data_IF_560602278217
#
_entry.id   IF_560602278217
#
_cell.length_a   1.000
_cell.length_b   1.000
_cell.length_c   1.000
_cell.angle_alpha   90.00
_cell.angle_beta   90.00
_cell.angle_gamma   90.00
#
_symmetry.space_group_name_H-M   'P 1'
#
loop_
_entity.id
_entity.type
_entity.pdbx_description
1 polymer ?
#
# COMPACT_ATOMS: atom_id res chain seq x y z
N UNK A 1 -37.42 -34.66 -39.87
CA UNK A 1 -37.78 -35.01 -38.62
C UNK A 1 -37.06 -33.52 -38.14
N UNK A 2 -38.27 -32.23 -37.59
CA UNK A 2 -38.38 -31.13 -38.02
C UNK A 2 -37.87 -30.09 -36.84
N UNK A 3 -37.22 -28.91 -36.95
CA UNK A 3 -36.49 -28.36 -36.16
C UNK A 3 -37.86 -27.56 -35.75
N UNK A 4 -38.52 -27.41 -34.45
CA UNK A 4 -39.63 -26.35 -34.24
C UNK A 4 -39.52 -26.25 -32.41
N UNK A 5 -39.08 -24.91 -32.13
CA UNK A 5 -39.43 -24.29 -31.24
C UNK A 5 -38.98 -24.40 -29.56
N UNK A 6 -38.39 -23.74 -29.03
CA UNK A 6 -38.72 -23.39 -27.48
C UNK A 6 -37.76 -21.92 -27.40
N UNK A 7 -38.89 -20.42 -27.88
CA UNK A 7 -38.13 -19.36 -27.58
C UNK A 7 -38.77 -18.81 -26.47
N UNK A 8 -39.00 -17.80 -25.60
CA UNK A 8 -40.18 -16.92 -24.60
C UNK A 8 -40.92 -17.26 -23.85
N UNK A 9 -39.65 -17.46 -22.42
CA UNK A 9 -40.11 -16.79 -21.20
C UNK A 9 -39.31 -15.55 -21.12
N UNK A 10 -39.18 -14.59 -21.72
CA UNK A 10 -38.38 -13.09 -21.14
C UNK A 10 -39.13 -12.96 -19.39
N UNK A 11 -39.76 -13.24 -18.69
CA UNK A 11 -40.03 -12.66 -17.55
C UNK A 11 -39.02 -13.60 -16.51
N UNK A 12 -37.87 -14.55 -16.76
CA UNK A 12 -36.99 -15.11 -15.90
C UNK A 12 -35.81 -14.30 -15.57
N UNK A 13 -35.73 -13.60 -16.47
CA UNK A 13 -34.54 -12.69 -16.47
C UNK A 13 -34.68 -11.33 -15.72
N UNK A 14 -35.86 -11.10 -15.55
CA UNK A 14 -35.77 -9.83 -14.06
C UNK A 14 -36.22 -10.36 -12.76
N UNK A 15 -36.41 -11.63 -13.21
CA UNK A 15 -36.47 -12.70 -11.91
C UNK A 15 -35.01 -12.71 -11.14
N UNK A 16 -34.24 -13.18 -11.95
CA UNK A 16 -32.71 -13.51 -11.24
C UNK A 16 -32.06 -12.48 -11.13
N UNK A 17 -32.05 -11.49 -12.29
CA UNK A 17 -31.41 -9.53 -11.63
C UNK A 17 -32.13 -8.89 -10.58
N UNK A 18 -33.29 -9.37 -9.97
CA UNK A 18 -34.02 -8.75 -8.83
C UNK A 18 -33.65 -9.42 -7.65
N UNK A 19 -32.87 -10.68 -7.69
CA UNK A 19 -31.94 -11.89 -6.80
C UNK A 19 -30.94 -11.71 -6.35
N UNK A 20 -30.12 -10.69 -6.89
CA UNK A 20 -28.58 -10.05 -7.07
C UNK A 20 -28.53 -8.91 -6.93
N UNK A 21 -29.81 -8.22 -5.93
CA UNK A 21 -28.95 -7.45 -5.16
C UNK A 21 -28.32 -8.22 -3.97
N UNK A 22 -27.22 -8.03 -3.82
CA UNK A 22 -26.32 -8.10 -2.90
C UNK A 22 -26.26 -7.53 -2.19
N UNK A 23 -26.50 -7.41 -1.23
CA UNK A 23 -26.65 -6.44 -0.29
C UNK A 23 -25.23 -6.09 -0.03
N UNK A 24 -24.64 -4.86 -0.64
CA UNK A 24 -23.57 -4.15 -0.50
C UNK A 24 -23.41 -3.64 1.62
N UNK A 25 -22.57 -4.30 1.78
CA UNK A 25 -22.80 -3.42 3.26
C UNK A 25 -22.82 -2.54 3.48
N UNK A 26 -24.01 -1.97 3.71
CA UNK A 26 -24.58 -0.01 4.08
C UNK A 26 -23.45 0.20 4.57
N UNK A 27 -23.23 1.08 4.36
CA UNK A 27 -21.84 2.07 4.55
C UNK A 27 -22.20 2.45 5.90
N UNK A 28 -21.44 2.41 6.68
CA UNK A 28 -22.08 2.92 8.38
C UNK A 28 -22.23 4.23 8.69
N UNK A 29 -23.35 4.65 8.95
CA UNK A 29 -23.63 6.45 8.95
C UNK A 29 -22.76 7.37 9.40
N UNK A 30 -21.50 6.81 10.09
CA UNK A 30 -19.93 7.46 10.38
C UNK A 30 -19.44 7.89 8.77
N UNK A 31 -19.14 6.52 8.38
CA UNK A 31 -18.47 6.08 7.32
C UNK A 31 -19.49 7.48 6.00
N UNK A 32 -20.24 7.53 6.31
CA UNK A 32 -21.12 8.14 5.46
C UNK A 32 -21.58 9.25 5.40
N UNK A 33 -20.94 9.61 6.91
CA UNK A 33 -21.07 11.14 7.39
C UNK A 33 -19.76 11.58 6.46
N UNK A 34 -18.39 10.93 6.91
CA UNK A 34 -17.06 11.31 6.18
C UNK A 34 -17.02 11.64 4.80
N UNK A 35 -17.85 10.60 3.79
CA UNK A 35 -17.96 10.79 2.56
C UNK A 35 -19.01 11.97 2.20
N UNK A 36 -19.97 12.46 2.45
CA UNK A 36 -20.88 13.62 2.32
C UNK A 36 -19.90 14.76 3.31
N UNK A 37 -19.09 14.76 3.75
CA UNK A 37 -18.35 16.10 4.51
C UNK A 37 -17.29 15.92 3.25
N UNK A 38 -16.75 15.13 2.76
CA UNK A 38 -15.90 14.93 1.92
C UNK A 38 -16.08 16.10 0.80
N UNK A 39 -17.33 15.41 0.07
CA UNK A 39 -18.17 15.64 -0.63
C UNK A 39 -18.77 17.45 -0.98
N UNK A 40 -18.66 17.66 0.44
CA UNK A 40 -18.93 19.19 0.70
C UNK A 40 -18.31 20.23 0.74
N UNK A 41 -16.90 19.76 1.24
CA UNK A 41 -15.59 20.74 1.07
C UNK A 41 -15.02 20.95 0.08
N UNK A 42 -14.56 19.33 -0.68
CA UNK A 42 -14.32 19.50 -1.91
C UNK A 42 -14.77 20.38 -3.17
N UNK A 43 -16.49 20.62 -3.03
CA UNK A 43 -17.41 21.21 -4.11
C UNK A 43 -17.11 22.86 -3.52
N UNK A 44 -16.23 23.50 -2.38
CA UNK A 44 -16.32 24.99 -1.83
C UNK A 44 -14.99 25.00 -2.16
N UNK A 45 -14.73 26.64 -1.94
CA UNK A 45 -13.34 26.96 -2.03
C UNK A 45 -12.17 26.44 -1.20
N UNK A 46 -12.28 25.14 -0.56
CA UNK A 46 -11.50 24.39 -0.10
C UNK A 46 -10.97 23.50 -1.48
N UNK A 47 -9.31 23.44 -1.62
CA UNK A 47 -9.09 22.59 -2.33
C UNK A 47 -9.17 21.14 -2.00
N UNK A 48 -9.09 20.28 -3.15
CA UNK A 48 -10.17 18.60 -2.81
C UNK A 48 -8.73 17.82 -2.07
N UNK A 49 -8.00 18.63 -2.55
CA UNK A 49 -6.58 17.32 -1.44
C UNK A 49 -6.65 17.71 -0.18
N UNK A 50 -6.76 18.92 0.17
CA UNK A 50 -7.30 19.19 1.76
C UNK A 50 -7.93 18.15 2.48
N UNK A 51 -9.01 18.66 1.61
CA UNK A 51 -10.60 17.80 2.08
C UNK A 51 -10.32 16.09 1.86
N UNK A 52 -10.07 15.45 1.06
CA UNK A 52 -9.40 14.79 1.07
C UNK A 52 -8.38 13.99 2.60
N UNK A 53 -7.25 14.86 2.75
CA UNK A 53 -6.83 14.55 3.96
C UNK A 53 -7.29 14.57 5.63
N UNK A 54 -8.37 15.28 5.43
CA UNK A 54 -8.86 15.59 6.44
C UNK A 54 -9.86 14.28 6.40
N UNK A 55 -10.50 13.75 5.20
CA UNK A 55 -11.33 12.74 5.71
C UNK A 55 -10.48 11.11 5.62
N UNK A 56 -9.89 11.07 5.04
CA UNK A 56 -8.71 10.38 5.29
C UNK A 56 -8.01 9.74 6.95
N UNK A 57 -8.05 11.15 7.40
CA UNK A 57 -7.60 11.35 9.14
C UNK A 57 -8.75 10.35 9.48
N UNK A 58 -10.32 10.79 9.12
CA UNK A 58 -10.99 10.04 10.12
C UNK A 58 -11.94 9.51 9.37
N UNK A 59 -11.29 8.77 8.56
CA UNK A 59 -11.68 6.91 8.16
C UNK A 59 -11.50 5.65 9.32
N UNK A 60 -11.75 5.36 9.36
CA UNK A 60 -11.88 4.07 10.20
C UNK A 60 -12.11 2.56 10.05
N UNK A 61 -12.33 2.42 8.67
CA UNK A 61 -12.41 0.92 8.16
C UNK A 61 -10.95 0.81 7.95
N UNK A 62 -10.62 -0.58 8.03
CA UNK A 62 -8.96 -1.31 7.73
C UNK A 62 -9.43 -2.23 6.15
N UNK A 63 -10.32 -2.22 6.36
CA UNK A 63 -11.09 -3.12 5.00
C UNK A 63 -12.63 -2.56 4.09
N UNK A 64 -13.05 -3.05 3.36
CA UNK A 64 -14.26 -2.99 2.98
C UNK A 64 -14.20 -3.39 1.71
N UNK A 65 -15.60 -4.26 0.91
CA UNK A 65 -15.37 -4.37 -0.11
C UNK A 65 -17.08 -3.55 -0.84
N UNK A 66 -16.32 -3.10 -2.02
CA UNK A 66 -17.24 -1.67 -2.30
C UNK A 66 -17.05 -2.21 -3.81
N UNK A 67 -18.54 -2.47 -4.80
CA UNK A 67 -19.31 -2.27 -5.95
C UNK A 67 -18.13 -3.83 -6.41
N UNK A 68 -18.40 -4.83 -5.92
CA UNK A 68 -17.22 -6.20 -6.07
C UNK A 68 -15.75 -5.84 -6.05
N UNK A 69 -14.98 -4.69 -5.46
CA UNK A 69 -13.55 -4.38 -5.42
C UNK A 69 -13.63 -4.91 -3.38
N UNK A 70 -12.43 -5.86 -3.26
CA UNK A 70 -12.03 -5.80 -2.22
C UNK A 70 -10.54 -4.90 -2.17
N UNK A 71 -11.27 -3.46 -0.86
CA UNK A 71 -10.22 -2.41 -0.52
C UNK A 71 -9.55 -3.31 0.71
N UNK A 72 -8.32 -3.25 1.12
CA UNK A 72 -7.58 -3.22 2.36
C UNK A 72 -6.79 -1.89 2.19
N UNK A 73 -6.70 -1.16 3.38
CA UNK A 73 -6.26 -0.02 3.48
C UNK A 73 -5.17 -0.10 4.72
N UNK A 74 -5.61 -1.10 5.90
CA UNK A 74 -4.36 -1.20 6.81
C UNK A 74 -3.97 -2.66 6.68
N UNK A 75 -2.59 -2.40 6.81
CA UNK A 75 -1.86 -3.48 6.47
C UNK A 75 -1.30 -3.85 7.79
N UNK A 76 -1.18 -5.25 8.09
CA UNK A 76 -1.03 -5.74 9.41
C UNK A 76 -1.58 -4.51 10.86
N UNK A 77 -2.48 -4.55 10.45
CA UNK A 77 -3.81 -3.34 11.91
C UNK A 77 -2.87 -2.26 11.77
N UNK A 78 -1.75 -2.07 11.56
CA UNK A 78 -0.89 -0.81 11.87
C UNK A 78 -0.21 0.28 10.94
N UNK A 79 -0.41 -0.39 9.37
CA UNK A 79 0.68 0.27 8.13
C UNK A 79 -0.44 0.88 7.54
N UNK A 80 -0.75 2.43 7.14
CA UNK A 80 -1.74 2.75 6.38
C UNK A 80 -1.09 2.70 5.08
N UNK A 81 -1.78 1.98 3.97
CA UNK A 81 -1.80 2.26 2.30
C UNK A 81 -2.75 3.37 2.43
N UNK A 82 -1.72 4.86 2.30
CA UNK A 82 -2.92 6.00 2.45
C UNK A 82 -3.17 6.24 0.75
N UNK A 83 -2.71 5.72 -0.40
CA UNK A 83 -2.99 5.63 -1.76
C UNK A 83 -4.57 5.06 -2.20
N UNK A 84 -4.32 3.65 -1.78
CA UNK A 84 -4.90 2.98 -1.51
C UNK A 84 -6.78 3.39 -1.42
N UNK A 85 -6.29 4.22 -0.18
CA UNK A 85 -7.68 4.89 0.88
C UNK A 85 -7.75 6.11 0.28
N UNK A 86 -6.58 7.03 -0.32
CA UNK A 86 -7.01 8.21 -1.43
C UNK A 86 -7.71 8.12 -2.61
N UNK A 87 -7.49 6.69 -3.53
CA UNK A 87 -7.99 6.44 -4.94
C UNK A 87 -9.52 5.87 -4.37
N UNK A 88 -9.78 5.14 -3.18
CA UNK A 88 -11.18 5.04 -3.05
C UNK A 88 -12.26 6.38 -2.68
N UNK A 89 -11.49 7.51 -2.24
CA UNK A 89 -12.42 8.46 -1.26
C UNK A 89 -12.34 9.43 -2.61
N UNK A 90 -11.62 9.67 -3.86
CA UNK A 90 -11.09 10.13 -5.02
C UNK A 90 -12.63 9.77 -5.51
N UNK A 91 -13.35 8.54 -5.78
CA UNK A 91 -13.92 8.20 -6.52
C UNK A 91 -15.44 8.62 -6.10
N UNK A 92 -15.45 9.08 -4.49
CA UNK A 92 -16.59 9.66 -4.26
C UNK A 92 -17.12 11.44 -4.69
N UNK A 93 -15.46 11.67 -5.06
CA UNK A 93 -16.12 13.42 -5.76
C UNK A 93 -14.81 13.69 -6.77
N UNK A 94 -15.30 12.35 -8.19
CA UNK A 94 -15.09 12.81 -9.57
C UNK A 94 -15.06 13.69 -10.66
N UNK A 95 -16.24 14.64 -10.05
CA UNK A 95 -16.03 15.63 -10.76
C UNK A 95 -15.39 16.92 -10.27
N UNK A 96 -14.74 16.93 -9.24
CA UNK A 96 -13.65 17.90 -8.42
C UNK A 96 -12.51 17.45 -8.62
N UNK A 97 -11.74 16.28 -8.59
CA UNK A 97 -10.22 15.41 -8.80
C UNK A 97 -10.17 16.05 -10.14
N UNK A 98 -9.21 17.06 -10.91
CA UNK A 98 -8.79 16.50 -12.22
C UNK A 98 -7.86 15.52 -11.92
N UNK A 99 -8.35 14.82 -13.91
CA UNK A 99 -7.50 13.38 -13.60
C UNK A 99 -6.29 13.40 -13.70
N UNK A 100 -5.45 14.52 -13.96
CA UNK A 100 -3.69 14.80 -13.99
C UNK A 100 -3.37 14.36 -12.88
N UNK A 101 -4.52 15.50 -12.16
CA UNK A 101 -4.16 15.54 -10.65
C UNK A 101 -3.96 14.01 -9.73
N UNK A 102 -5.13 13.29 -9.90
CA UNK A 102 -5.16 12.17 -9.83
C UNK A 102 -3.84 10.98 -10.28
N UNK A 103 -3.81 10.96 -11.10
CA UNK A 103 -2.67 10.05 -11.61
C UNK A 103 -1.57 10.85 -11.32
N UNK A 104 -1.17 11.76 -10.80
CA UNK A 104 0.10 12.73 -10.26
C UNK A 104 -0.01 11.80 -8.97
N UNK A 105 -0.86 12.02 -8.45
CA UNK A 105 -1.27 11.51 -6.96
C UNK A 105 -0.51 9.77 -7.16
N UNK A 106 -1.45 9.19 -7.52
CA UNK A 106 -1.56 7.86 -7.40
C UNK A 106 -0.40 6.96 -8.06
N UNK A 107 0.47 7.69 -9.00
CA UNK A 107 1.04 7.03 -9.98
C UNK A 107 2.75 7.88 -9.19
N UNK A 108 3.12 8.82 -8.87
CA UNK A 108 4.44 9.19 -8.48
C UNK A 108 4.06 10.04 -6.81
N UNK A 109 2.92 9.96 -5.95
CA UNK A 109 2.82 10.51 -4.54
C UNK A 109 2.47 11.71 -4.65
N UNK A 110 2.31 12.46 -6.03
CA UNK A 110 2.22 14.24 -5.84
C UNK A 110 1.00 15.11 -5.39
N UNK A 111 1.42 15.35 -4.61
CA UNK A 111 0.58 16.45 -4.48
C UNK A 111 -0.11 17.98 -5.16
N UNK A 112 -1.20 18.22 -5.63
CA UNK A 112 -1.28 19.60 -6.35
C UNK A 112 -0.76 20.72 -5.82
N UNK A 113 -0.90 20.37 -4.55
CA UNK A 113 0.40 21.85 -3.86
C UNK A 113 1.40 21.30 -2.93
N UNK A 114 2.71 22.31 -2.70
CA UNK A 114 3.37 21.00 -2.26
C UNK A 114 3.07 21.35 -0.46
N UNK A 115 3.09 20.02 -0.29
CA UNK A 115 2.48 19.47 0.70
C UNK A 115 4.11 19.21 1.89
N UNK A 116 4.08 19.76 3.27
CA UNK A 116 5.19 19.15 4.02
C UNK A 116 4.33 18.91 4.99
N UNK A 117 5.65 17.77 5.82
CA UNK A 117 5.21 17.12 6.72
C UNK A 117 4.22 17.30 7.40
N UNK A 118 4.86 18.62 8.54
CA UNK A 118 3.84 19.05 9.44
C UNK A 118 2.70 19.62 9.04
N UNK A 119 2.32 19.69 7.77
CA UNK A 119 0.43 20.14 7.21
C UNK A 119 0.11 18.70 7.20
N UNK A 120 0.60 17.84 6.27
CA UNK A 120 0.06 16.41 6.50
C UNK A 120 -0.25 16.21 7.65
N UNK A 121 0.79 15.99 8.51
CA UNK A 121 0.35 15.29 10.07
C UNK A 121 -1.28 16.35 10.56
N UNK A 122 -0.87 17.34 10.48
CA UNK A 122 -2.40 18.67 11.11
C UNK A 122 -2.89 17.62 10.20
N UNK A 123 -3.16 17.73 8.85
CA UNK A 123 -4.85 17.44 8.28
C UNK A 123 -5.31 16.11 8.66
N UNK A 124 -4.30 14.87 8.46
CA UNK A 124 -4.77 13.62 8.44
C UNK A 124 -4.85 13.40 9.75
N UNK A 125 -4.35 14.05 11.36
CA UNK A 125 -3.92 13.89 12.52
C UNK A 125 -2.80 13.13 12.83
N UNK A 126 -2.50 12.61 13.99
CA UNK A 126 -1.20 12.24 14.09
C UNK A 126 -1.03 10.54 14.21
N UNK A 127 -2.29 10.16 14.61
CA UNK A 127 -2.22 8.01 14.77
C UNK A 127 -2.54 8.00 12.99
N UNK A 128 -2.89 8.64 12.48
CA UNK A 128 -3.53 8.73 10.44
C UNK A 128 -1.81 8.72 10.12
N UNK A 129 -1.30 9.64 10.64
CA UNK A 129 0.05 10.05 10.26
C UNK A 129 1.13 8.97 10.47
N UNK A 130 1.19 8.40 11.74
CA UNK A 130 1.73 7.33 12.22
C UNK A 130 1.54 6.08 11.58
N UNK A 131 0.56 5.91 10.83
CA UNK A 131 0.04 4.61 10.14
C UNK A 131 0.60 4.49 8.66
N UNK A 132 0.48 5.77 8.16
CA UNK A 132 1.09 6.29 6.91
C UNK A 132 2.62 5.84 6.97
N UNK A 133 3.31 6.21 8.08
CA UNK A 133 4.97 6.03 8.29
C UNK A 133 5.00 4.97 8.19
N UNK A 134 4.46 4.35 8.81
CA UNK A 134 4.98 2.68 9.21
C UNK A 134 4.47 1.93 7.97
N UNK A 135 3.32 2.31 6.90
CA UNK A 135 3.43 1.93 5.47
C UNK A 135 4.57 2.25 4.80
N UNK A 136 4.92 3.54 5.21
CA UNK A 136 5.88 4.07 4.15
C UNK A 136 7.27 3.14 4.48
N UNK A 137 7.57 2.96 5.54
CA UNK A 137 8.95 2.39 6.23
C UNK A 137 9.18 1.03 6.35
N UNK A 138 7.78 0.49 6.69
CA UNK A 138 7.63 -0.83 6.52
C UNK A 138 7.41 -1.59 5.50
N UNK A 139 6.75 -1.38 4.73
CA UNK A 139 6.31 -1.91 3.37
C UNK A 139 7.48 -1.30 2.39
N UNK A 140 7.58 -0.50 1.86
CA UNK A 140 7.49 0.40 0.68
C UNK A 140 9.10 0.68 0.64
N UNK A 141 9.98 0.92 2.04
CA UNK A 141 11.42 1.18 2.03
C UNK A 141 11.75 -0.28 2.29
N UNK A 142 10.97 -1.22 2.51
CA UNK A 142 11.30 -2.44 3.02
C UNK A 142 11.77 -3.39 1.77
N UNK A 143 10.64 -3.55 0.62
CA UNK A 143 10.96 -3.64 -0.58
C UNK A 143 12.06 -3.24 -1.37
N UNK A 144 12.17 -1.68 -1.04
CA UNK A 144 13.59 -1.24 -1.74
C UNK A 144 15.08 -1.95 -1.23
N UNK A 145 14.41 -2.12 0.49
CA UNK A 145 16.03 -2.88 0.63
C UNK A 145 16.14 -4.27 0.37
N UNK A 146 14.72 -4.74 0.03
CA UNK A 146 15.24 -6.54 -0.50
C UNK A 146 15.41 -6.22 -2.34
N UNK A 147 15.33 -5.47 -2.49
CA UNK A 147 16.23 -5.44 -4.04
C UNK A 147 17.29 -4.71 -4.18
N UNK A 148 17.76 -4.04 -2.75
CA UNK A 148 19.73 -3.77 -2.67
C UNK A 148 20.12 -4.72 -2.11
N UNK A 149 19.29 -5.79 -1.38
CA UNK A 149 20.06 -6.96 -1.36
C UNK A 149 20.39 -8.20 -2.03
N UNK A 150 19.32 -8.26 -3.15
CA UNK A 150 18.85 -8.91 -4.56
C UNK A 150 20.39 -8.48 -5.17
N UNK A 151 20.11 -7.28 -5.74
CA UNK A 151 21.42 -6.37 -6.52
C UNK A 151 22.79 -6.80 -5.84
N UNK A 152 22.66 -6.85 -4.56
CA UNK A 152 24.24 -7.21 -4.00
C UNK A 152 24.67 -8.46 -4.03
N UNK A 153 23.61 -9.10 -3.97
CA UNK A 153 24.00 -11.25 -4.31
C UNK A 153 24.46 -11.36 -5.81
N UNK A 154 23.17 -10.26 -7.04
CA UNK A 154 23.37 -10.75 -8.27
C UNK A 154 24.66 -10.06 -8.57
N UNK A 155 24.93 -8.85 -8.08
CA UNK A 155 26.87 -8.65 -8.58
C UNK A 155 27.75 -9.14 -8.14
N UNK A 156 27.54 -10.04 -6.79
CA UNK A 156 28.55 -10.75 -6.38
C UNK A 156 28.79 -12.12 -7.19
N UNK A 157 27.35 -12.62 -7.54
CA UNK A 157 27.46 -14.01 -8.32
C UNK A 157 28.28 -13.52 -9.82
N UNK A 158 27.51 -12.86 -10.48
CA UNK A 158 28.18 -12.01 -11.62
C UNK A 158 29.40 -11.78 -11.67
N UNK A 159 30.26 -11.63 -10.99
CA UNK A 159 31.73 -11.53 -10.50
C UNK A 159 32.43 -13.11 -10.75
N UNK A 160 31.77 -13.88 -10.11
CA UNK A 160 31.73 -15.54 -10.13
C UNK A 160 31.49 -16.16 -11.73
N UNK A 161 30.66 -15.67 -12.58
CA UNK A 161 30.26 -16.06 -13.63
C UNK A 161 29.39 -17.28 -13.16
N UNK A 162 28.71 -16.88 -12.17
CA UNK A 162 27.49 -17.92 -11.98
C UNK A 162 25.68 -16.99 -12.40
N UNK A 163 25.32 -17.98 -13.11
CA UNK A 163 24.25 -17.91 -13.74
C UNK A 163 22.84 -16.60 -12.53
N UNK A 164 22.06 -16.12 -13.43
CA UNK A 164 20.98 -15.63 -12.13
C UNK A 164 19.78 -16.78 -12.09
N UNK A 165 19.45 -16.76 -10.99
CA UNK A 165 18.30 -17.61 -10.93
C UNK A 165 17.28 -17.22 -9.56
N UNK A 166 16.56 -17.88 -9.35
CA UNK A 166 15.49 -17.51 -8.03
C UNK A 166 15.93 -17.40 -6.83
N UNK A 167 17.34 -18.33 -6.83
CA UNK A 167 17.86 -18.46 -5.57
C UNK A 167 18.89 -17.07 -5.01
N UNK A 168 18.72 -16.19 -5.89
CA UNK A 168 19.39 -14.92 -5.39
C UNK A 168 18.21 -14.08 -4.68
N UNK A 169 16.89 -14.67 -4.94
CA UNK A 169 15.93 -13.86 -3.95
C UNK A 169 16.05 -14.83 -2.39
N UNK A 170 16.19 -15.62 -2.30
CA UNK A 170 16.21 -16.83 -1.66
C UNK A 170 17.34 -16.30 -0.45
N UNK A 171 18.65 -15.73 -1.34
CA UNK A 171 19.86 -15.54 -0.58
C UNK A 171 19.78 -14.20 0.12
N UNK A 172 19.04 -13.52 -0.61
CA UNK A 172 18.74 -12.02 -0.01
C UNK A 172 17.79 -11.93 1.07
N UNK A 173 16.62 -12.80 1.44
CA UNK A 173 16.16 -12.83 2.20
C UNK A 173 16.63 -13.35 3.57
N UNK A 174 17.26 -14.34 2.83
CA UNK A 174 18.23 -15.52 3.85
C UNK A 174 19.07 -14.42 4.66
N UNK A 175 20.18 -13.24 3.57
CA UNK A 175 20.71 -12.37 4.63
C UNK A 175 20.28 -11.28 5.21
N UNK A 176 19.04 -10.63 5.07
CA UNK A 176 18.17 -9.71 5.52
C UNK A 176 17.34 -10.41 6.99
N UNK A 177 16.93 -11.43 6.86
CA UNK A 177 15.59 -12.33 7.81
C UNK A 177 16.49 -13.46 8.66
N UNK A 178 17.79 -13.88 7.86
CA UNK A 178 18.19 -15.19 8.59
C UNK A 178 17.49 -16.34 8.27
N UNK A 179 16.56 -16.87 7.18
CA UNK A 179 15.81 -17.70 6.61
C UNK A 179 15.68 -17.39 5.31
N UNK A 180 15.44 -18.62 4.56
CA UNK A 180 14.71 -18.02 3.21
C UNK A 180 12.92 -17.48 2.77
N UNK A 181 12.98 -17.14 1.57
CA UNK A 181 11.82 -16.65 1.45
C UNK A 181 11.10 -17.31 1.62
N UNK A 182 10.59 -18.22 1.08
CA UNK A 182 9.60 -19.88 1.08
C UNK A 182 9.21 -20.07 2.41
N UNK A 183 10.54 -20.31 3.43
CA UNK A 183 10.56 -21.07 5.14
C UNK A 183 9.76 -19.89 5.18
N UNK A 184 9.95 -18.22 5.38
CA UNK A 184 9.25 -17.03 6.00
C UNK A 184 8.23 -17.15 5.69
N UNK A 185 7.90 -16.79 4.56
CA UNK A 185 6.14 -16.82 3.84
C UNK A 185 5.32 -18.25 4.51
N UNK A 186 6.15 -19.05 4.90
CA UNK A 186 5.48 -20.28 5.46
C UNK A 186 4.99 -20.04 6.65
N UNK A 187 6.05 -19.44 7.51
CA UNK A 187 6.00 -19.30 9.02
C UNK A 187 4.98 -18.31 8.88
N UNK A 188 4.74 -17.11 7.38
CA UNK A 188 3.61 -15.93 7.92
C UNK A 188 2.61 -16.85 8.00
N UNK A 189 2.26 -17.12 6.79
CA UNK A 189 1.00 -17.96 6.31
C UNK A 189 0.50 -18.64 7.71
N UNK A 190 1.12 -19.49 8.14
CA UNK A 190 0.90 -20.10 9.30
C UNK A 190 0.40 -19.62 10.80
N UNK A 191 1.42 -18.91 10.93
CA UNK A 191 1.30 -17.47 12.37
C UNK A 191 -0.01 -17.11 11.93
N UNK A 192 0.07 -16.24 10.99
CA UNK A 192 -0.70 -14.97 10.94
C UNK A 192 -2.30 -15.37 10.14
N UNK A 193 -2.49 -16.07 8.96
CA UNK A 193 -3.26 -16.61 8.53
C UNK A 193 -3.96 -17.65 8.98
N UNK A 194 -3.36 -19.10 9.50
CA UNK A 194 -3.49 -20.11 9.77
C UNK A 194 -3.93 -21.13 8.53
N UNK A 195 -2.91 -20.72 8.12
CA UNK A 195 -2.72 -21.28 6.37
C UNK A 195 -1.54 -22.37 6.43
N UNK A 196 -2.17 -23.62 6.17
CA UNK A 196 -0.62 -24.55 6.16
C UNK A 196 -0.42 -25.19 4.83
N UNK A 197 -1.34 -24.91 3.55
CA UNK A 197 -0.75 -25.40 2.05
C UNK A 197 -1.17 -24.04 1.66
N UNK A 198 -0.11 -23.94 0.70
CA UNK A 198 0.69 -22.90 0.17
C UNK A 198 0.68 -23.10 -1.67
N UNK A 199 -0.48 -22.50 -2.19
CA UNK A 199 -0.11 -22.23 -3.61
C UNK A 199 0.28 -20.46 -3.59
N UNK A 200 1.55 -20.98 -3.87
CA UNK A 200 2.27 -19.03 -3.65
C UNK A 200 1.88 -18.24 -4.85
N UNK A 201 1.21 -18.86 -5.88
CA UNK A 201 0.79 -18.34 -7.06
C UNK A 201 -0.05 -17.60 -7.45
N UNK A 202 -1.07 -17.72 -6.17
CA UNK A 202 -2.11 -17.10 -6.18
C UNK A 202 -2.32 -15.73 -4.74
N UNK A 203 -0.82 -15.62 -4.19
CA UNK A 203 -1.41 -14.75 -3.26
C UNK A 203 -2.04 -12.99 -3.38
N UNK A 204 -2.73 -12.86 -3.05
CA UNK A 204 -3.13 -11.06 -3.41
C UNK A 204 -1.86 -10.00 -2.65
N UNK A 205 -2.09 -9.06 -3.57
CA UNK A 205 -1.08 -7.92 -3.57
C UNK A 205 -1.05 -7.43 -1.63
N UNK A 206 -2.12 -7.58 -0.94
CA UNK A 206 -2.43 -7.35 0.24
C UNK A 206 -1.79 -8.31 0.73
N UNK A 207 -2.13 -9.42 0.81
CA UNK A 207 -0.71 -10.43 1.35
C UNK A 207 0.54 -10.04 1.52
N UNK A 208 0.74 -9.86 -0.16
CA UNK A 208 2.19 -9.61 -0.20
C UNK A 208 2.83 -8.27 1.01
N UNK A 209 2.19 -7.47 0.97
CA UNK A 209 2.23 -6.11 1.58
C UNK A 209 2.20 -6.38 3.49
N UNK A 210 1.25 -7.20 3.92
CA UNK A 210 1.40 -7.45 5.11
C UNK A 210 2.61 -8.62 5.33
N UNK A 211 3.14 -9.70 4.40
CA UNK A 211 4.51 -10.20 4.88
C UNK A 211 5.36 -9.73 4.41
N UNK A 212 5.60 -8.85 3.92
CA UNK A 212 6.53 -7.53 4.00
C UNK A 212 6.56 -6.65 5.30
N UNK A 213 5.37 -6.28 5.45
CA UNK A 213 5.53 -5.80 7.15
C UNK A 213 5.62 -6.56 8.09
N UNK A 214 5.65 -7.57 8.13
CA UNK A 214 5.45 -8.69 8.95
C UNK A 214 7.45 -8.85 9.30
N UNK A 215 8.19 -9.30 8.31
CA UNK A 215 9.48 -9.24 7.94
C UNK A 215 10.14 -8.01 8.39
N UNK A 216 9.69 -6.75 8.12
CA UNK A 216 9.93 -5.31 8.55
C UNK A 216 10.05 -5.46 10.11
N UNK A 217 9.06 -6.34 10.63
CA UNK A 217 8.84 -6.11 12.19
C UNK A 217 9.70 -7.39 13.07
N UNK A 218 10.33 -8.21 12.27
CA UNK A 218 11.37 -8.91 12.39
C UNK A 218 12.45 -8.89 12.48
N UNK A 219 12.85 -7.87 11.52
CA UNK A 219 14.30 -7.29 11.02
C UNK A 219 14.63 -6.51 12.24
N UNK A 220 12.92 -5.69 12.50
CA UNK A 220 13.46 -4.38 13.94
C UNK A 220 13.46 -5.21 14.88
N UNK A 221 13.40 -6.00 15.37
CA UNK A 221 13.50 -6.90 16.62
C UNK A 221 14.52 -7.45 16.58
N UNK A 222 15.25 -8.20 15.45
CA UNK A 222 16.18 -9.10 15.42
C UNK A 222 17.91 -8.61 15.51
N UNK A 223 17.71 -7.46 14.47
CA UNK A 223 18.85 -6.43 14.65
C UNK A 223 19.01 -5.66 15.37
N UNK A 224 20.71 -4.80 15.62
CA UNK A 224 20.99 -3.85 16.67
C UNK A 224 20.55 -3.00 15.59
N UNK A 225 20.13 -1.49 16.72
CA UNK A 225 19.76 0.01 16.00
C UNK A 225 20.17 0.73 14.88
N UNK A 226 21.61 0.56 14.58
CA UNK A 226 22.81 0.73 14.15
C UNK A 226 22.37 0.35 13.12
N UNK A 227 22.31 -1.23 13.03
CA UNK A 227 22.13 -1.87 11.72
C UNK A 227 20.90 -1.61 11.17
N UNK A 228 19.53 -1.46 11.83
CA UNK A 228 18.24 -1.46 11.12
C UNK A 228 18.64 0.32 10.30
N UNK A 229 19.02 1.40 11.08
CA UNK A 229 18.97 2.60 10.81
C UNK A 229 20.45 2.52 9.63
N UNK A 230 20.88 1.82 9.51
CA UNK A 230 21.99 2.08 7.83
C UNK A 230 21.11 1.23 6.71
N UNK A 231 20.12 -0.11 6.88
CA UNK A 231 19.91 -0.47 6.54
C UNK A 231 18.44 -0.07 5.96
N UNK A 232 17.88 0.73 6.55
CA UNK A 232 16.70 2.12 6.24
C UNK A 232 17.26 3.00 5.21
N UNK A 233 18.00 3.59 5.60
CA UNK A 233 19.05 4.19 4.99
C UNK A 233 19.69 3.95 3.29
N UNK A 234 19.82 2.86 3.35
CA UNK A 234 20.32 1.89 2.05
C UNK A 234 18.95 1.61 1.29
N UNK A 235 17.82 1.64 1.61
CA UNK A 235 16.27 1.28 1.10
C UNK A 235 15.67 2.86 0.89
N UNK A 236 16.10 3.70 1.39
CA UNK A 236 15.49 5.38 1.39
C UNK A 236 16.65 5.10 0.04
N UNK A 237 17.48 4.98 -0.15
CA UNK A 237 18.49 5.64 -0.86
C UNK A 237 18.12 5.26 -2.97
N UNK A 238 17.94 3.85 -2.21
CA UNK A 238 17.46 3.10 -3.47
C UNK A 238 16.17 3.48 -3.80
N UNK A 239 15.06 3.67 -3.21
CA UNK A 239 13.68 4.80 -3.98
C UNK A 239 14.23 6.13 -4.53
N UNK A 240 14.99 6.83 -3.83
CA UNK A 240 15.54 8.05 -4.25
C UNK A 240 15.52 7.27 -5.86
N UNK A 241 16.75 6.59 -6.37
CA UNK A 241 17.14 5.88 -7.52
C UNK A 241 16.20 5.67 -8.36
N UNK A 242 15.39 4.90 -8.17
CA UNK A 242 14.76 4.74 -8.64
C UNK A 242 13.08 5.98 -9.45
N UNK A 243 12.98 6.70 -8.01
CA UNK A 243 12.43 8.01 -8.58
C UNK A 243 13.07 8.64 -9.71
N UNK A 244 14.44 8.70 -9.75
CA UNK A 244 15.30 9.98 -10.71
C UNK A 244 15.24 8.76 -11.98
N UNK A 245 15.54 7.52 -11.91
CA UNK A 245 15.95 6.74 -13.25
C UNK A 245 14.04 7.20 -14.01
N UNK A 246 12.84 7.20 -13.68
CA UNK A 246 11.91 7.29 -14.11
C UNK A 246 11.53 8.86 -14.62
N UNK A 247 12.36 10.04 -14.04
CA UNK A 247 12.50 11.19 -14.51
C UNK A 247 14.10 11.62 -15.14
N UNK A 248 13.70 11.34 -16.65
CA UNK A 248 14.98 12.27 -17.26
C UNK A 248 14.08 13.61 -18.04
N UNK A 249 14.38 13.92 -16.77
CA UNK A 249 14.33 15.84 -16.85
C UNK A 249 13.56 16.88 -17.02
N UNK A 250 12.79 18.05 -16.61
CA UNK A 250 13.34 18.22 -14.72
C UNK A 250 12.54 18.80 -13.96
N UNK A 251 12.19 18.79 -13.40
CA UNK A 251 11.58 19.69 -12.12
C UNK A 251 11.68 18.70 -10.77
N UNK A 252 12.82 19.17 -9.92
CA UNK A 252 13.00 18.92 -8.63
C UNK A 252 11.76 19.70 -7.65
N UNK A 253 10.94 18.80 -6.88
CA UNK A 253 9.84 18.96 -6.30
C UNK A 253 9.11 18.22 -5.36
N UNK A 254 10.54 17.44 -4.51
CA UNK A 254 10.47 16.07 -3.65
C UNK A 254 11.56 16.93 -2.55
N UNK A 255 12.58 17.19 -2.68
CA UNK A 255 13.66 16.86 -1.91
C UNK A 255 14.50 18.17 -1.44
N UNK A 256 13.42 19.28 -0.42
CA UNK A 256 13.95 19.79 -0.13
C UNK A 256 13.54 19.23 1.37
N UNK A 257 14.46 18.21 2.28
CA UNK A 257 15.10 18.35 3.28
C UNK A 257 15.38 16.58 3.46
N UNK A 258 16.45 16.20 4.39
CA UNK A 258 16.67 14.89 4.65
C UNK A 258 15.28 14.26 5.13
N UNK A 259 15.04 13.30 4.55
CA UNK A 259 14.29 11.96 4.88
C UNK A 259 14.61 11.45 6.17
N UNK A 260 15.40 11.61 7.16
CA UNK A 260 15.52 10.53 7.77
C UNK A 260 14.21 10.34 9.15
N UNK A 261 13.94 9.21 9.40
CA UNK A 261 13.08 8.84 9.87
C UNK A 261 12.67 9.47 11.54
N UNK A 262 11.55 9.94 11.66
CA UNK A 262 11.50 10.64 12.94
C UNK A 262 12.08 9.87 13.78
N UNK A 263 12.75 10.47 15.08
CA UNK A 263 13.68 9.46 16.01
C UNK A 263 12.27 9.02 16.96
N UNK A 264 11.33 9.76 17.10
CA UNK A 264 10.14 9.19 18.12
C UNK A 264 9.23 8.28 17.09
N UNK A 265 9.68 7.13 15.85
CA UNK A 265 9.08 6.09 15.08
C UNK A 265 10.24 5.13 16.09
N UNK A 266 11.57 5.22 15.97
CA UNK A 266 12.18 3.79 15.93
C UNK A 266 12.25 3.38 17.45
N UNK A 267 12.09 4.54 18.98
CA UNK A 267 11.54 3.65 19.60
C UNK A 267 10.10 2.87 19.59
N UNK A 268 9.20 3.16 18.94
CA UNK A 268 7.63 2.39 18.86
C UNK A 268 8.03 1.11 18.12
N UNK A 269 9.00 1.09 17.13
CA UNK A 269 9.13 -0.06 16.60
C UNK A 269 9.79 -1.18 17.42
N UNK A 270 9.97 -1.26 18.49
CA UNK A 270 10.85 -2.11 19.17
C UNK A 270 9.94 -2.82 20.12
N UNK A 271 8.85 -2.10 20.92
CA UNK A 271 7.63 -2.41 21.64
C UNK A 271 6.74 -3.32 20.69
#
# INVERSE_FOLDING_TARGET
MTITDTFASARDTESFAAQLVEIEPELDPFHAGVIAQLRQRAGKEESWHVALLQAMGQWSLARENVAGRDWQYVIGGEALDGLSLAQRLCLEIPNVVPPYELQSLLFHGQWPERMNQERLRELIGPYRYTALLNFRYGVVVEEALQLVAEESIRKSRLARCYQDSDTVIEDAHCHLYGDTRTNLLAKFLHDTCGIWETDSEALSLAVWQEFTYWLFKRRVKKWHPARVASDTRRGLQRLRELQNTDQTDPIDHFTGGSFDPPAALMGRWRE
#
